data_IF_142509590098
#
_entry.id   IF_142509590098
#
_cell.length_a   1.000
_cell.length_b   1.000
_cell.length_c   1.000
_cell.angle_alpha   90.00
_cell.angle_beta   90.00
_cell.angle_gamma   90.00
#
_symmetry.space_group_name_H-M   'P 1'
#
loop_
_entity.id
_entity.type
_entity.pdbx_description
1 polymer ?
#
# COMPACT_ATOMS: atom_id res chain seq x y z
N UNK A 1 -10.68 25.69 -20.01
CA UNK A 1 -10.63 24.62 -19.08
C UNK A 1 -10.36 25.31 -17.34
N UNK A 2 -11.32 25.26 -16.69
CA UNK A 2 -10.60 25.56 -15.76
C UNK A 2 -10.34 24.38 -14.66
N UNK A 3 -8.86 24.27 -14.25
CA UNK A 3 -8.23 23.57 -13.80
C UNK A 3 -8.53 23.05 -12.48
N UNK A 4 -9.89 22.97 -11.80
CA UNK A 4 -10.39 22.83 -10.63
C UNK A 4 -9.78 21.24 -9.88
N UNK A 5 -9.44 20.47 -10.66
CA UNK A 5 -9.05 19.37 -10.23
C UNK A 5 -7.94 19.13 -9.50
N UNK A 6 -7.36 20.30 -9.71
CA UNK A 6 -5.77 20.16 -8.97
C UNK A 6 -5.53 21.07 -7.65
N UNK A 7 -6.95 21.55 -7.65
CA UNK A 7 -7.56 22.63 -5.75
C UNK A 7 -6.95 21.72 -4.91
N UNK A 8 -7.03 19.96 -4.81
CA UNK A 8 -6.89 19.73 -3.61
C UNK A 8 -5.60 19.15 -3.73
N UNK A 9 -4.67 19.33 -3.94
CA UNK A 9 -3.29 18.94 -3.94
C UNK A 9 -2.46 20.31 -3.87
N UNK A 10 -1.96 20.98 -3.12
CA UNK A 10 -1.09 22.12 -3.27
C UNK A 10 0.57 21.87 -3.73
N UNK A 11 0.63 20.25 -3.81
CA UNK A 11 1.93 19.55 -4.19
C UNK A 11 1.87 18.65 -5.22
N UNK A 12 2.90 18.19 -5.64
CA UNK A 12 2.66 17.37 -6.69
C UNK A 12 4.41 16.66 -6.79
N UNK A 13 4.35 14.97 -6.81
CA UNK A 13 5.45 14.42 -6.59
C UNK A 13 5.46 13.39 -7.85
N UNK A 14 5.97 13.64 -8.91
CA UNK A 14 6.13 12.74 -9.88
C UNK A 14 7.10 11.59 -9.52
N UNK A 15 6.63 10.03 -9.62
CA UNK A 15 7.94 9.36 -9.81
C UNK A 15 8.11 8.79 -10.98
N UNK A 16 9.06 8.56 -11.07
CA UNK A 16 9.69 7.91 -12.39
C UNK A 16 9.50 6.14 -12.30
N UNK A 17 9.37 5.31 -13.45
CA UNK A 17 9.87 4.25 -13.44
C UNK A 17 11.50 3.59 -12.48
N UNK A 18 12.55 4.28 -12.58
CA UNK A 18 13.96 4.46 -12.49
C UNK A 18 13.89 4.69 -10.54
N UNK A 19 13.05 5.63 -10.20
CA UNK A 19 12.82 6.18 -9.38
C UNK A 19 12.11 5.35 -8.18
N UNK A 20 11.13 4.49 -8.61
CA UNK A 20 10.38 3.48 -7.83
C UNK A 20 11.14 2.24 -7.60
N UNK A 21 11.89 2.26 -9.04
CA UNK A 21 12.85 0.45 -8.96
C UNK A 21 14.07 0.76 -7.56
N UNK A 22 14.47 1.87 -7.36
CA UNK A 22 15.58 2.23 -6.75
C UNK A 22 15.00 2.28 -5.55
N UNK A 23 13.45 3.09 -4.95
CA UNK A 23 12.99 2.93 -3.75
C UNK A 23 12.31 1.75 -2.97
N UNK A 24 12.25 1.12 -4.30
CA UNK A 24 11.72 -0.32 -3.42
C UNK A 24 12.79 -1.56 -3.16
N UNK A 25 13.86 -0.76 -4.09
CA UNK A 25 14.95 -1.57 -3.39
C UNK A 25 15.70 -1.46 -2.15
N UNK A 26 15.65 0.34 -1.97
CA UNK A 26 15.62 0.61 -0.79
C UNK A 26 14.89 -0.22 0.30
N UNK A 27 13.44 -0.52 -0.03
CA UNK A 27 12.70 -0.92 1.33
C UNK A 27 13.14 -2.26 1.08
N UNK A 28 13.48 -3.37 0.50
CA UNK A 28 13.94 -4.42 0.23
C UNK A 28 15.18 -4.49 1.88
N UNK A 29 15.57 -3.39 1.12
CA UNK A 29 16.62 -3.48 2.15
C UNK A 29 16.58 -2.99 3.40
N UNK A 30 15.99 -2.66 3.89
CA UNK A 30 15.12 -2.44 5.11
C UNK A 30 14.60 -3.22 6.03
N UNK A 31 13.93 -4.14 4.76
CA UNK A 31 13.23 -5.66 5.25
C UNK A 31 13.99 -6.63 5.68
N UNK A 32 15.41 -6.05 4.80
CA UNK A 32 16.03 -7.77 4.86
C UNK A 32 16.24 -8.04 6.76
N UNK A 33 16.32 -7.01 7.34
CA UNK A 33 16.68 -7.47 8.63
C UNK A 33 15.19 -7.95 10.09
N UNK A 34 14.47 -7.61 9.22
CA UNK A 34 12.84 -8.77 9.52
C UNK A 34 13.15 -10.04 8.85
N UNK A 35 13.76 -10.59 7.88
CA UNK A 35 13.93 -11.70 7.51
C UNK A 35 13.69 -12.99 8.54
N UNK A 36 13.08 -14.46 8.16
CA UNK A 36 12.54 -14.78 7.10
C UNK A 36 11.06 -14.56 7.06
N UNK A 37 10.60 -14.31 6.06
CA UNK A 37 8.98 -14.43 5.49
C UNK A 37 8.78 -15.13 4.92
N UNK A 38 7.41 -16.29 4.87
CA UNK A 38 7.02 -16.97 4.02
C UNK A 38 6.74 -16.21 2.34
N UNK A 39 6.28 -15.26 2.43
CA UNK A 39 5.94 -14.95 1.24
C UNK A 39 5.47 -13.50 1.63
N UNK A 40 4.96 -13.32 0.16
CA UNK A 40 4.45 -11.31 -0.13
C UNK A 40 3.12 -11.61 -0.04
N UNK A 41 2.09 -10.31 0.34
CA UNK A 41 0.93 -10.18 0.06
C UNK A 41 1.04 -8.86 -0.82
N UNK A 42 0.83 -8.78 -2.09
CA UNK A 42 1.10 -7.40 -2.66
C UNK A 42 -0.89 -6.81 -2.44
N UNK A 43 -0.72 -5.63 -1.81
CA UNK A 43 -2.26 -4.81 -2.20
C UNK A 43 -2.22 -4.35 -3.32
N UNK A 44 -3.22 -4.97 -4.43
CA UNK A 44 -3.51 -4.52 -5.86
C UNK A 44 -4.22 -3.27 -6.05
N UNK A 45 -3.97 -2.92 -7.05
CA UNK A 45 -2.97 -2.63 -8.23
C UNK A 45 -1.52 -1.88 -7.78
N UNK A 46 -1.95 -0.92 -6.49
CA UNK A 46 -0.37 -0.17 -6.17
C UNK A 46 0.94 -0.98 -5.79
N UNK A 47 0.75 -2.05 -5.29
CA UNK A 47 1.32 -2.86 -4.87
C UNK A 47 2.04 -4.10 -5.68
N UNK A 48 1.79 -4.36 -6.83
CA UNK A 48 1.96 -5.25 -7.93
C UNK A 48 3.85 -5.00 -8.12
N UNK A 49 3.83 -3.74 -7.96
CA UNK A 49 4.88 -3.04 -8.73
C UNK A 49 6.35 -3.69 -7.98
N UNK A 50 6.25 -2.85 -6.40
CA UNK A 50 6.97 -3.08 -5.60
C UNK A 50 7.15 -4.33 -4.95
N UNK A 51 6.13 -4.87 -4.93
CA UNK A 51 6.27 -6.26 -4.41
C UNK A 51 7.14 -7.74 -4.90
N UNK A 52 6.63 -7.28 -6.86
CA UNK A 52 7.75 -7.76 -7.61
C UNK A 52 9.37 -7.65 -7.55
N UNK A 53 9.56 -6.42 -7.14
CA UNK A 53 11.22 -5.83 -7.01
C UNK A 53 11.60 -6.43 -5.61
N UNK A 54 10.76 -6.44 -4.36
CA UNK A 54 11.07 -6.38 -3.32
C UNK A 54 11.41 -8.08 -3.09
N UNK A 55 10.75 -9.04 -3.87
CA UNK A 55 10.35 -10.63 -3.91
C UNK A 55 11.26 -10.63 -4.24
N UNK A 56 12.03 -10.32 -5.55
CA UNK A 56 13.60 -10.51 -6.48
C UNK A 56 14.39 -10.48 -4.99
N UNK A 57 14.44 -8.99 -4.54
CA UNK A 57 15.77 -8.68 -3.82
C UNK A 57 15.60 -9.34 -2.56
N UNK A 58 14.65 -9.78 -1.89
CA UNK A 58 14.79 -10.68 -0.59
C UNK A 58 14.60 -12.19 -1.02
N UNK A 59 14.85 -12.67 -2.25
CA UNK A 59 14.40 -13.79 -2.57
C UNK A 59 13.33 -14.49 -2.45
N UNK A 60 12.20 -14.36 -2.47
CA UNK A 60 10.76 -14.53 -2.04
C UNK A 60 10.10 -15.56 -3.56
N UNK A 61 9.98 -16.46 -3.11
CA UNK A 61 9.25 -17.08 -4.52
C UNK A 61 7.38 -16.94 -4.40
N UNK A 62 7.03 -17.04 -3.42
CA UNK A 62 5.66 -17.05 -2.95
C UNK A 62 5.05 -15.15 -3.25
N UNK A 63 4.20 -14.89 -3.80
CA UNK A 63 3.44 -13.62 -3.79
C UNK A 63 2.02 -14.36 -4.15
N UNK A 64 1.58 -14.09 -3.33
CA UNK A 64 -0.12 -13.61 -3.25
C UNK A 64 -0.85 -12.36 -2.92
N UNK A 65 -1.72 -12.45 -3.74
CA UNK A 65 -2.70 -10.58 -3.40
C UNK A 65 -3.69 -10.21 -2.78
N UNK A 66 -3.99 -9.16 -2.33
CA UNK A 66 -5.34 -8.84 -1.81
C UNK A 66 -5.98 -7.33 -2.67
N UNK A 67 -7.16 -7.71 -2.93
CA UNK A 67 -7.73 -6.79 -3.75
C UNK A 67 -8.86 -5.97 -2.31
N UNK A 68 -8.40 -4.87 -2.64
CA UNK A 68 -9.32 -3.80 -1.75
C UNK A 68 -9.62 -2.79 -2.53
N UNK A 69 -10.90 -1.81 -2.07
CA UNK A 69 -11.64 -1.12 -2.61
C UNK A 69 -12.15 -0.10 -1.23
N UNK A 70 -11.89 1.36 -1.12
CA UNK A 70 -12.61 1.94 -0.65
C UNK A 70 -13.42 2.84 -1.19
N UNK A 71 -14.53 2.68 -1.04
CA UNK A 71 -16.02 3.66 -1.48
C UNK A 71 -15.86 4.83 -0.40
N UNK A 72 -15.32 6.25 -1.16
CA UNK A 72 -15.04 7.24 -1.02
C UNK A 72 -14.39 8.45 -1.73
N UNK A 73 -14.07 7.83 -3.01
CA UNK A 73 -13.35 8.92 -3.67
C UNK A 73 -13.75 8.86 -5.62
N UNK A 74 -14.15 7.65 -5.61
CA UNK A 74 -14.91 7.61 -7.26
C UNK A 74 -15.75 7.73 -7.54
N UNK A 75 -17.36 6.71 -6.88
CA UNK A 75 -18.33 6.78 -7.47
C UNK A 75 -19.77 7.43 -6.48
N UNK A 76 -20.25 8.43 -7.02
CA UNK A 76 -20.93 9.31 -6.32
C UNK A 76 -22.27 8.70 -6.62
N UNK A 77 -21.78 7.65 -7.35
CA UNK A 77 -23.42 7.25 -8.22
C UNK A 77 -24.45 6.23 -7.43
N UNK A 78 -23.51 5.06 -6.55
CA UNK A 78 -24.06 3.96 -6.20
C UNK A 78 -23.96 4.13 -4.27
N UNK A 79 -23.66 5.22 -3.87
CA UNK A 79 -22.96 5.20 -2.57
C UNK A 79 -24.64 5.55 -1.85
N UNK A 80 -24.90 4.59 -1.53
CA UNK A 80 -25.99 5.34 0.33
C UNK A 80 -25.10 5.50 0.94
N UNK A 81 -25.38 6.60 1.63
CA UNK A 81 -24.75 7.29 2.87
C UNK A 81 -24.14 6.74 3.76
N UNK A 82 -24.42 5.54 4.19
CA UNK A 82 -24.08 4.24 4.91
C UNK A 82 -22.80 3.86 4.42
N UNK A 83 -21.72 4.18 3.71
CA UNK A 83 -21.06 3.43 3.25
C UNK A 83 -19.61 4.18 2.86
N UNK A 84 -19.42 5.50 3.15
CA UNK A 84 -18.72 6.39 3.07
C UNK A 84 -17.67 5.79 3.99
N UNK A 85 -16.43 5.83 3.68
CA UNK A 85 -15.40 5.22 4.44
C UNK A 85 -15.29 3.89 4.77
N UNK A 86 -15.68 2.95 4.29
CA UNK A 86 -16.05 1.38 3.99
C UNK A 86 -14.75 0.96 3.47
N UNK A 87 -13.71 -0.10 3.50
CA UNK A 87 -13.11 -0.55 2.50
C UNK A 87 -13.80 -1.76 2.35
N UNK A 88 -14.03 -2.60 1.23
CA UNK A 88 -14.34 -3.92 0.68
C UNK A 88 -13.40 -4.69 0.23
N UNK A 89 -13.31 -5.89 0.45
CA UNK A 89 -12.31 -6.68 -0.50
C UNK A 89 -12.98 -7.57 -1.31
N UNK A 90 -12.43 -6.80 -2.73
CA UNK A 90 -12.50 -7.83 -3.87
C UNK A 90 -12.29 -9.04 -4.13
N UNK A 91 -11.18 -8.99 -3.97
CA UNK A 91 -10.01 -10.64 -3.94
C UNK A 91 -9.61 -10.59 -2.48
N UNK A 92 -9.77 -12.04 -1.87
CA UNK A 92 -9.24 -12.07 -0.56
C UNK A 92 -7.93 -12.53 -0.74
N UNK A 93 -7.04 -12.70 0.41
CA UNK A 93 -6.12 -13.71 0.44
C UNK A 93 -5.93 -14.74 0.48
N UNK A 94 -5.01 -15.96 -0.32
CA UNK A 94 -5.30 -17.32 0.32
C UNK A 94 -4.37 -17.64 1.63
N UNK A 95 -3.88 -16.87 2.03
CA UNK A 95 -3.08 -16.83 3.41
C UNK A 95 -3.64 -16.82 4.34
N UNK A 96 -3.67 -18.11 5.49
CA UNK A 96 -4.94 -18.43 5.91
C UNK A 96 -4.05 -18.22 7.67
N UNK A 97 -4.94 -17.94 8.68
CA UNK A 97 -4.76 -17.25 9.84
C UNK A 97 -4.39 -15.74 10.01
N UNK A 98 -3.44 -15.29 10.58
CA UNK A 98 -3.48 -13.70 11.09
C UNK A 98 -2.39 -13.48 10.74
N UNK A 99 -1.91 -13.89 9.59
CA UNK A 99 -0.59 -13.21 8.73
C UNK A 99 0.98 -13.52 9.63
N UNK A 100 1.19 -13.94 10.41
CA UNK A 100 2.07 -14.43 11.09
C UNK A 100 3.03 -14.77 10.06
N UNK A 101 4.20 -14.22 9.49
CA UNK A 101 5.23 -14.83 8.64
C UNK A 101 5.56 -14.65 7.12
N UNK A 102 4.62 -13.44 7.27
CA UNK A 102 4.05 -12.94 5.74
C UNK A 102 4.24 -11.48 5.85
N UNK A 103 4.60 -10.96 4.78
CA UNK A 103 5.05 -9.54 4.20
C UNK A 103 3.65 -8.48 3.09
N UNK A 104 3.19 -7.93 3.67
CA UNK A 104 2.42 -7.24 2.83
C UNK A 104 2.82 -5.85 2.33
N UNK A 105 2.93 -5.93 1.11
CA UNK A 105 3.33 -4.70 0.31
C UNK A 105 2.32 -3.62 -0.48
N UNK A 106 2.43 -2.59 0.09
CA UNK A 106 1.62 -1.58 -0.93
C UNK A 106 2.77 -0.47 -1.33
N UNK A 107 2.50 0.22 -2.68
CA UNK A 107 3.10 1.48 -2.99
C UNK A 107 2.94 2.40 -2.05
N UNK A 108 1.88 3.07 -1.92
CA UNK A 108 1.63 4.21 -0.76
C UNK A 108 0.27 4.32 0.13
N UNK A 109 0.39 4.38 1.60
CA UNK A 109 -0.38 4.42 2.54
C UNK A 109 -1.10 6.13 2.60
N UNK A 110 -2.01 6.56 2.16
CA UNK A 110 -2.49 7.68 2.44
C UNK A 110 -2.90 7.74 3.70
N UNK A 111 -4.35 8.18 3.57
CA UNK A 111 -5.02 7.65 5.15
C UNK A 111 -4.90 7.16 5.96
N UNK A 112 -4.12 6.04 5.30
CA UNK A 112 -4.28 4.41 6.39
C UNK A 112 -5.74 3.17 6.52
N UNK A 113 -6.58 4.00 5.55
CA UNK A 113 -8.06 3.15 5.73
C UNK A 113 -7.64 1.82 4.96
N UNK A 114 -7.12 1.71 4.04
CA UNK A 114 -6.71 0.34 3.20
C UNK A 114 -5.71 -0.58 4.23
N UNK A 115 -4.80 0.34 4.68
CA UNK A 115 -3.68 -0.35 5.47
C UNK A 115 -4.54 -1.25 6.75
N UNK A 116 -5.41 -0.13 7.77
CA UNK A 116 -5.84 -0.77 8.97
C UNK A 116 -7.25 -2.01 8.36
N UNK A 117 -7.58 -2.08 7.34
CA UNK A 117 -8.44 -2.78 6.68
C UNK A 117 -7.64 -4.34 6.43
N UNK A 118 -6.63 -4.29 5.57
CA UNK A 118 -5.81 -4.81 5.52
C UNK A 118 -5.32 -5.61 6.81
N UNK A 119 -4.88 -4.84 7.88
CA UNK A 119 -4.15 -5.14 8.98
C UNK A 119 -5.13 -5.49 10.26
N UNK A 120 -6.24 -5.30 9.64
CA UNK A 120 -7.56 -5.96 10.99
C UNK A 120 -7.97 -7.45 10.10
N UNK A 121 -7.37 -7.84 8.68
CA UNK A 121 -7.50 -9.22 8.68
C UNK A 121 -6.22 -10.15 8.57
N UNK A 122 -5.43 -9.43 8.52
CA UNK A 122 -3.83 -9.97 8.44
C UNK A 122 -2.96 -9.48 9.53
N UNK A 123 -3.71 -9.48 11.02
CA UNK A 123 -3.23 -8.63 12.35
C UNK A 123 -1.40 -8.67 12.53
N UNK A 124 -0.71 -10.01 12.47
CA UNK A 124 0.42 -10.22 12.56
C UNK A 124 1.32 -10.13 11.26
N UNK A 125 0.87 -10.00 10.27
CA UNK A 125 2.12 -9.63 8.47
C UNK A 125 2.74 -8.42 9.22
N UNK A 126 3.89 -8.44 9.03
CA UNK A 126 4.72 -6.91 8.63
C UNK A 126 4.27 -5.96 7.64
N UNK A 127 3.47 -5.39 7.16
CA UNK A 127 3.21 -3.83 6.75
C UNK A 127 3.96 -3.21 6.08
N UNK A 128 4.45 -3.53 4.64
CA UNK A 128 5.24 -2.48 4.04
C UNK A 128 5.00 -1.71 2.90
N UNK A 129 5.59 -0.42 3.06
CA UNK A 129 4.82 0.71 1.81
C UNK A 129 6.29 1.20 1.36
N UNK A 130 6.09 1.83 0.30
CA UNK A 130 7.07 2.30 -0.44
C UNK A 130 7.48 3.90 0.10
N UNK A 131 6.29 4.59 0.01
CA UNK A 131 5.44 5.86 0.49
C UNK A 131 4.42 5.38 1.81
N UNK A 132 4.61 6.47 2.58
CA UNK A 132 3.32 6.70 3.42
C UNK A 132 3.44 8.37 3.38
N UNK A 133 2.60 8.93 3.81
CA UNK A 133 2.32 9.93 4.16
C UNK A 133 1.25 9.99 5.74
N UNK A 134 1.40 11.35 6.09
CA UNK A 134 1.29 11.27 8.10
C UNK A 134 0.43 10.62 8.55
N UNK A 135 -1.06 10.79 7.83
CA UNK A 135 -2.36 10.20 8.07
C UNK A 135 -2.12 8.24 8.27
N UNK A 136 -1.39 8.25 7.55
CA UNK A 136 -1.44 6.60 7.50
C UNK A 136 -0.09 5.78 7.78
N UNK A 137 1.09 7.12 8.28
CA UNK A 137 1.98 6.35 8.47
C UNK A 137 1.83 5.28 10.42
N UNK A 138 1.09 5.63 11.05
CA UNK A 138 1.26 5.10 12.10
C UNK A 138 1.13 3.45 12.22
N UNK A 139 0.22 3.27 10.83
CA UNK A 139 -0.20 1.76 10.46
C UNK A 139 0.95 0.45 9.85
N UNK A 140 1.64 1.72 9.18
CA UNK A 140 2.61 1.02 8.33
C UNK A 140 4.36 0.63 9.36
N UNK A 141 4.80 -0.39 9.33
CA UNK A 141 6.21 -1.13 10.16
C UNK A 141 6.88 -0.66 9.42
N UNK A 142 7.30 -0.88 7.96
CA UNK A 142 8.21 0.27 7.15
C UNK A 142 7.86 0.84 6.06
N UNK A 143 8.53 1.81 6.10
CA UNK A 143 8.47 2.37 4.48
C UNK A 143 9.59 3.49 4.40
N UNK A 144 9.83 3.83 3.22
CA UNK A 144 11.19 4.52 2.71
C UNK A 144 10.97 5.97 2.44
N UNK A 145 10.01 6.71 2.32
CA UNK A 145 9.95 7.99 1.94
C UNK A 145 8.70 8.33 2.26
N UNK A 146 8.77 9.09 3.24
CA UNK A 146 7.64 10.33 3.92
C UNK A 146 7.21 11.33 3.11
N UNK A 147 5.96 10.86 2.55
CA UNK A 147 5.43 12.55 1.83
C UNK A 147 4.35 13.18 2.27
N UNK A 148 4.02 14.58 2.46
CA UNK A 148 3.21 15.53 2.88
C UNK A 148 1.77 14.50 2.32
N UNK A 149 0.93 15.36 2.99
CA UNK A 149 -0.82 14.71 3.03
C UNK A 149 -1.12 15.73 2.09
N UNK A 150 -0.64 16.27 1.73
CA UNK A 150 -1.25 17.49 0.51
C UNK A 150 -0.89 17.24 -0.45
N UNK A 151 0.16 16.12 -0.79
CA UNK A 151 0.69 15.91 -2.29
C UNK A 151 0.18 14.85 -2.95
N UNK A 152 0.06 15.26 -4.06
CA UNK A 152 -0.23 13.85 -5.12
C UNK A 152 1.44 13.18 -5.53
N UNK A 153 1.21 11.84 -5.71
CA UNK A 153 2.00 11.20 -6.09
C UNK A 153 1.24 10.51 -7.62
N UNK A 154 1.93 10.60 -9.06
CA UNK A 154 1.82 9.82 -10.21
C UNK A 154 2.95 9.00 -10.71
#
# INVERSE_FOLDING_TARGET
MSDDSLGQFAKSFPVSWEELHRTAKALAWRLADHLPFNGIIAITRGGLVPAAIVARELELRVIDTISVVSYGAADERDMVQKERGQVRVLKPTQVDGDGAGWLIVDDLVDTGETARAVRALLPQAHFASVYAKPAGRSVVDTFVTEVSQDTWIY
#
